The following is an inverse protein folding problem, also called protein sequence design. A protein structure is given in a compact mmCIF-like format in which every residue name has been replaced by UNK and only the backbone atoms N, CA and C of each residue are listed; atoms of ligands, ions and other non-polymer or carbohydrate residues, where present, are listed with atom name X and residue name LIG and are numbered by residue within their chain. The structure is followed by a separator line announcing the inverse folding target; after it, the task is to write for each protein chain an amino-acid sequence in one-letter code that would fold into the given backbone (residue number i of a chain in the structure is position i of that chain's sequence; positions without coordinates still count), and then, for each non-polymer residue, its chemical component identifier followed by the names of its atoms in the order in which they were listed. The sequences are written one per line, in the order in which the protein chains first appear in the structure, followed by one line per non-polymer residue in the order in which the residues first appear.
data_IF_608987550979
#
_entry.id   IF_608987550979
#
_cell.length_a   1.000
_cell.length_b   1.000
_cell.length_c   1.000
_cell.angle_alpha   90.00
_cell.angle_beta   90.00
_cell.angle_gamma   90.00
#
_symmetry.space_group_name_H-M   'P 1'
#
loop_
_entity.id
_entity.type
_entity.pdbx_description
1 polymer ?
#
# COMPACT_ATOMS: atom_id res chain seq x y z
N UNK A 1 -12.90 -13.23 9.42
CA UNK A 1 -12.48 -14.56 8.72
C UNK A 1 -12.40 -14.33 7.48
N UNK A 2 -11.30 -14.93 6.82
CA UNK A 2 -10.67 -14.43 5.86
C UNK A 2 -12.21 -14.34 4.59
N UNK A 3 -13.35 -14.95 4.46
CA UNK A 3 -14.65 -15.58 3.45
C UNK A 3 -15.48 -14.11 4.47
N UNK A 4 -15.11 -13.75 4.90
CA UNK A 4 -15.82 -11.92 5.57
C UNK A 4 -15.02 -10.67 5.02
N UNK A 5 -13.94 -11.05 4.32
CA UNK A 5 -12.66 -10.00 3.55
C UNK A 5 -13.72 -9.75 2.18
N UNK A 6 -14.35 -8.21 2.31
CA UNK A 6 -14.85 -8.10 0.78
C UNK A 6 -13.62 -6.97 -0.32
N UNK A 7 -12.86 -6.40 0.40
CA UNK A 7 -11.98 -5.70 -0.21
C UNK A 7 -10.36 -6.09 0.31
N UNK A 8 -9.63 -6.09 -0.60
CA UNK A 8 -8.10 -6.25 -0.19
C UNK A 8 -7.47 -4.75 -1.43
N UNK A 9 -6.49 -3.77 -0.94
CA UNK A 9 -5.93 -3.10 -1.25
C UNK A 9 -4.08 -3.68 -1.29
N UNK A 10 -3.80 -3.90 -2.25
CA UNK A 10 -2.57 -4.41 -2.57
C UNK A 10 -1.37 -2.77 -3.09
N UNK A 11 -0.46 -2.34 -2.19
CA UNK A 11 0.21 -1.34 -2.00
C UNK A 11 0.64 -1.39 -3.47
N UNK A 12 1.89 -2.09 -3.99
CA UNK A 12 2.54 -2.72 -4.56
C UNK A 12 2.75 -3.94 -4.47
N UNK A 13 3.38 -4.57 -5.94
CA UNK A 13 3.70 -6.25 -6.29
C UNK A 13 5.09 -7.00 -5.87
N UNK A 14 5.51 -6.11 -4.35
CA UNK A 14 6.70 -6.74 -3.66
C UNK A 14 6.06 -8.03 -2.96
N UNK A 15 6.90 -9.13 -3.02
CA UNK A 15 6.00 -10.76 -2.38
C UNK A 15 5.99 -10.25 -1.16
N UNK A 16 6.17 -9.41 -0.06
CA UNK A 16 5.79 -9.21 1.44
C UNK A 16 4.39 -8.27 1.48
N UNK A 17 3.89 -7.89 0.64
CA UNK A 17 2.79 -7.17 0.20
C UNK A 17 1.90 -7.46 -0.48
N UNK A 18 2.22 -8.83 -1.26
CA UNK A 18 0.95 -9.02 -2.08
C UNK A 18 1.16 -10.42 -1.71
N UNK A 19 1.91 -11.87 -1.53
CA UNK A 19 1.45 -13.00 -1.28
C UNK A 19 0.67 -13.38 -0.13
N UNK A 20 -0.01 -13.88 -0.23
CA UNK A 20 -1.58 -14.26 0.53
C UNK A 20 -3.35 -13.91 -0.14
N UNK A 21 -2.83 -13.20 -1.11
CA UNK A 21 -4.55 -12.50 -1.34
C UNK A 21 -5.03 -13.57 -1.64
N UNK A 22 -4.64 -14.54 -1.95
CA UNK A 22 -5.83 -15.73 -2.36
C UNK A 22 -6.45 -16.58 -1.18
N UNK A 23 -5.87 -16.13 -0.24
CA UNK A 23 -6.44 -16.92 1.32
C UNK A 23 -7.65 -15.62 1.53
N UNK A 24 -8.25 -15.14 0.76
CA UNK A 24 -9.46 -14.43 0.36
C UNK A 24 -10.47 -14.53 -0.08
N UNK A 25 -11.04 -15.88 -0.42
CA UNK A 25 -11.49 -16.09 -1.40
C UNK A 25 -12.52 -14.97 -2.09
N UNK A 26 -13.29 -14.64 -1.88
CA UNK A 26 -14.41 -13.48 -2.06
C UNK A 26 -14.56 -11.97 -1.95
N UNK A 27 -12.86 -11.88 -1.89
CA UNK A 27 -12.21 -10.27 -1.71
C UNK A 27 -11.94 -9.77 -3.48
N UNK A 28 -12.86 -8.59 -3.64
CA UNK A 28 -11.99 -7.64 -4.69
C UNK A 28 -10.33 -7.20 -4.08
N UNK A 29 -9.43 -7.08 -5.28
CA UNK A 29 -8.44 -7.19 -5.08
C UNK A 29 -7.60 -5.56 -5.95
N UNK A 30 -7.48 -5.15 -4.61
CA UNK A 30 -7.31 -3.35 -5.62
C UNK A 30 -5.96 -3.16 -6.09
N UNK A 31 -5.87 -2.87 -7.21
CA UNK A 31 -4.46 -2.66 -7.90
C UNK A 31 -4.18 -1.84 -8.60
N UNK A 32 -3.09 -0.86 -8.56
CA UNK A 32 -2.84 -0.11 -9.74
C UNK A 32 -2.22 -0.65 -10.97
N UNK A 33 -3.10 -0.38 -12.38
CA UNK A 33 -3.07 -1.39 -13.74
C UNK A 33 -1.60 -0.95 -14.10
N UNK A 34 -0.96 0.29 -14.09
CA UNK A 34 0.06 0.33 -14.54
C UNK A 34 1.42 -0.54 -13.71
N UNK A 35 0.83 -0.96 -12.35
CA UNK A 35 1.97 -1.52 -11.84
C UNK A 35 1.81 -3.28 -11.99
N UNK A 36 0.40 -3.36 -12.54
CA UNK A 36 -0.08 -4.70 -12.90
C UNK A 36 0.49 -5.17 -14.33
N UNK A 37 0.23 -4.35 -14.96
CA UNK A 37 0.43 -4.39 -16.39
C UNK A 37 2.34 -4.36 -16.14
N UNK A 38 3.09 -3.84 -15.78
CA UNK A 38 4.58 -3.76 -15.86
C UNK A 38 4.90 -5.25 -15.39
N UNK A 39 4.38 -5.96 -14.44
CA UNK A 39 5.07 -6.89 -13.60
C UNK A 39 4.22 -8.28 -14.52
N UNK A 40 3.43 -8.51 -15.06
CA UNK A 40 3.03 -9.45 -16.27
C UNK A 40 4.23 -9.70 -17.15
N UNK A 41 5.29 -8.76 -17.77
CA UNK A 41 6.19 -9.19 -18.31
C UNK A 41 7.49 -10.13 -17.10
N UNK A 42 7.68 -10.95 -17.49
CA UNK A 42 8.70 -12.05 -16.73
C UNK A 42 10.18 -11.53 -16.37
N UNK A 43 10.17 -10.38 -17.65
CA UNK A 43 11.79 -9.70 -17.25
C UNK A 43 11.73 -8.33 -16.35
N UNK A 44 10.31 -7.86 -16.08
CA UNK A 44 10.17 -6.92 -14.80
C UNK A 44 9.91 -7.83 -13.80
N UNK A 45 10.23 -8.42 -13.32
CA UNK A 45 9.94 -9.30 -11.73
C UNK A 45 11.46 -9.41 -11.60
N UNK A 46 12.09 -9.96 -12.54
CA UNK A 46 13.44 -10.64 -11.71
C UNK A 46 14.12 -8.85 -11.24
N UNK A 47 14.62 -9.19 -10.03
CA UNK A 47 15.65 -8.58 -9.11
C UNK A 47 14.76 -7.61 -8.73
N UNK A 48 13.25 -8.08 -8.87
CA UNK A 48 12.31 -6.82 -8.23
C UNK A 48 11.98 -6.70 -6.48
N UNK A 49 12.20 -7.96 -6.51
CA UNK A 49 11.05 -8.53 -5.00
C UNK A 49 9.81 -9.20 -5.71
N UNK A 50 9.45 -9.30 -6.71
CA UNK A 50 7.99 -9.75 -7.61
C UNK A 50 8.58 -11.14 -7.86
N UNK A 51 7.77 -12.27 -7.16
CA UNK A 51 7.60 -13.59 -7.41
C UNK A 51 7.20 -14.00 -8.61
N UNK A 52 7.10 -14.62 -9.67
CA UNK A 52 6.72 -15.42 -10.88
C UNK A 52 5.16 -16.30 -10.25
N UNK A 53 5.30 -16.92 -8.86
CA UNK A 53 4.17 -17.69 -8.59
C UNK A 53 3.07 -16.87 -7.97
N UNK A 54 3.44 -14.96 -7.32
CA UNK A 54 2.42 -14.37 -6.78
C UNK A 54 1.97 -13.77 -7.95
N UNK A 55 2.43 -13.48 -9.44
CA UNK A 55 1.86 -13.15 -10.56
C UNK A 55 0.61 -14.29 -11.10
N UNK A 56 1.41 -15.04 -10.92
CA UNK A 56 0.29 -16.38 -11.32
C UNK A 56 -1.07 -16.11 -10.81
N UNK A 57 -0.54 -16.32 -9.19
CA UNK A 57 -2.23 -16.08 -8.33
C UNK A 57 -3.10 -14.69 -8.95
N UNK A 58 -1.71 -13.41 -8.75
CA UNK A 58 -3.18 -12.27 -9.65
C UNK A 58 -3.54 -12.39 -10.70
N UNK A 59 -2.96 -13.47 -11.72
CA UNK A 59 -3.45 -13.54 -12.81
C UNK A 59 -4.95 -14.72 -12.45
N UNK A 60 -5.09 -15.57 -11.70
CA UNK A 60 -6.00 -16.17 -11.09
C UNK A 60 -7.61 -15.66 -10.49
N UNK A 61 -7.07 -14.75 -9.77
CA UNK A 61 -7.52 -13.43 -9.29
C UNK A 61 -8.39 -12.73 -10.34
N UNK A 62 -7.73 -12.45 -11.57
CA UNK A 62 -8.29 -11.31 -12.51
C UNK A 62 -8.99 -12.31 -13.35
N UNK A 63 -8.68 -13.65 -13.36
CA UNK A 63 -9.49 -14.47 -14.38
C UNK A 63 -11.19 -15.02 -13.42
N UNK A 64 -10.80 -14.77 -12.44
CA UNK A 64 -11.98 -14.88 -11.71
C UNK A 64 -13.11 -13.75 -11.04
N UNK A 65 -12.54 -12.59 -12.26
CA UNK A 65 -13.40 -11.44 -11.98
C UNK A 65 -13.23 -10.64 -10.91
N UNK A 66 -11.76 -10.75 -9.95
CA UNK A 66 -11.93 -10.35 -8.72
C UNK A 66 -10.53 -9.10 -8.76
N UNK A 67 -9.96 -9.38 -9.68
CA UNK A 67 -8.72 -7.82 -10.02
C UNK A 67 -9.49 -6.98 -10.37
N UNK A 68 -9.67 -5.50 -9.32
CA UNK A 68 -9.87 -4.38 -9.58
C UNK A 68 -8.89 -3.56 -10.21
N UNK A 69 -8.61 -3.06 -11.54
CA UNK A 69 -7.00 -2.28 -11.58
C UNK A 69 -7.58 -0.73 -11.59
N UNK A 70 -7.25 0.10 -10.77
CA UNK A 70 -7.02 1.46 -10.88
C UNK A 70 -6.42 2.06 -11.78
N UNK A 71 -6.52 3.22 -12.12
CA UNK A 71 -5.62 4.28 -13.14
C UNK A 71 -5.50 5.61 -12.21
N UNK A 72 -4.10 5.82 -11.53
CA UNK A 72 -3.45 7.24 -11.03
C UNK A 72 -4.21 6.82 -9.77
N UNK A 73 -4.60 8.82 -9.80
CA UNK A 73 -5.08 9.20 -8.14
C UNK A 73 -6.05 8.81 -8.00
N UNK A 74 -6.74 9.25 -6.31
CA UNK A 74 -7.57 9.56 -5.59
C UNK A 74 -8.95 8.96 -6.00
N UNK A 75 -8.44 7.14 -6.37
CA UNK A 75 -9.61 6.34 -7.08
C UNK A 75 -10.39 5.65 -5.56
N UNK A 76 -11.80 5.60 -5.76
CA UNK A 76 -12.48 5.38 -4.37
C UNK A 76 -12.66 4.06 -4.59
N UNK A 77 -12.05 2.97 -3.50
CA UNK A 77 -12.35 1.55 -2.86
C UNK A 77 -13.53 1.62 -2.51
N UNK A 78 -13.74 1.98 -1.20
CA UNK A 78 -14.46 1.65 -0.72
C UNK A 78 -15.19 3.16 0.05
N UNK A 79 -16.11 2.76 0.92
CA UNK A 79 -16.72 4.60 1.35
C UNK A 79 -16.08 4.94 2.64
N UNK A 80 -15.42 5.97 1.94
CA UNK A 80 -14.23 6.52 3.03
C UNK A 80 -12.51 5.77 3.10
N UNK A 81 -12.44 5.07 2.08
CA UNK A 81 -11.42 4.50 1.55
C UNK A 81 -10.59 4.97 0.09
N UNK A 82 -9.93 5.53 -0.39
CA UNK A 82 -9.29 6.09 -1.33
C UNK A 82 -7.83 5.44 -1.67
N UNK A 83 -7.62 5.13 -2.77
CA UNK A 83 -6.08 4.98 -2.81
C UNK A 83 -5.55 6.31 -4.16
N UNK A 84 -3.92 6.52 -3.51
CA UNK A 84 -3.15 7.50 -4.31
C UNK A 84 -2.11 6.83 -5.12
N UNK A 85 -1.30 7.49 -6.23
CA UNK A 85 -0.33 6.89 -6.04
C UNK A 85 0.85 7.25 -5.62
N UNK A 86 2.06 6.45 -5.23
CA UNK A 86 2.86 6.71 -4.14
C UNK A 86 4.36 7.23 -4.99
N UNK A 87 5.52 7.18 -4.50
CA UNK A 87 6.34 7.88 -4.63
C UNK A 87 7.32 6.72 -5.41
N UNK A 88 7.02 6.03 -6.14
CA UNK A 88 7.82 5.01 -7.11
C UNK A 88 8.49 4.19 -6.40
N UNK A 89 8.30 3.58 -5.50
CA UNK A 89 9.09 2.24 -4.85
C UNK A 89 9.23 1.30 -5.62
N UNK A 90 8.34 1.24 -6.63
CA UNK A 90 7.90 0.20 -7.65
C UNK A 90 7.29 0.95 -9.26
N UNK A 91 7.23 0.08 -9.66
CA UNK A 91 6.60 0.92 -11.17
C UNK A 91 5.47 1.70 -10.54
N UNK A 92 4.64 1.65 -9.99
CA UNK A 92 3.26 2.46 -9.65
C UNK A 92 2.68 1.57 -8.26
N UNK A 93 3.55 2.08 -7.30
CA UNK A 93 3.19 1.99 -6.03
C UNK A 93 2.35 2.88 -5.54
N UNK A 94 0.80 2.07 -4.72
CA UNK A 94 0.00 3.37 -3.84
C UNK A 94 -0.01 3.24 -2.90
N UNK A 95 -0.70 4.11 -2.16
CA UNK A 95 -0.95 4.33 -0.81
C UNK A 95 -2.41 4.40 -0.43
N UNK A 96 -2.77 4.01 0.94
CA UNK A 96 -4.26 4.27 1.33
C UNK A 96 -4.43 5.03 2.01
N UNK A 97 -5.30 6.13 2.12
CA UNK A 97 -6.26 6.91 3.06
C UNK A 97 -7.61 6.40 3.65
N UNK A 98 -7.81 6.16 4.95
CA UNK A 98 -8.87 5.94 5.37
C UNK A 98 -9.80 6.80 6.65
N UNK A 99 -11.00 7.27 6.14
CA UNK A 99 -11.34 8.00 7.49
C UNK A 99 -11.20 7.08 8.42
N UNK A 100 -11.25 7.48 9.53
CA UNK A 100 -10.85 7.21 11.11
C UNK A 100 -11.86 8.24 12.07
N UNK A 101 -12.34 8.40 13.31
CA UNK A 101 -13.01 9.53 14.28
C UNK A 101 -11.93 10.32 14.67
N UNK A 102 -10.45 10.26 14.80
CA UNK A 102 -9.61 11.34 15.07
C UNK A 102 -8.99 11.75 13.42
N UNK A 103 -9.48 11.62 12.44
CA UNK A 103 -9.34 11.83 10.85
C UNK A 103 -8.81 11.06 9.68
N UNK A 104 -8.33 11.92 8.60
CA UNK A 104 -7.80 10.87 7.45
C UNK A 104 -6.63 10.60 8.16
N UNK A 105 -6.48 9.02 8.14
CA UNK A 105 -5.18 7.85 8.46
C UNK A 105 -4.69 8.13 7.07
N UNK A 106 -3.66 7.93 7.05
CA UNK A 106 -2.73 7.19 5.35
C UNK A 106 -2.05 6.00 5.97
N UNK A 107 -1.99 5.25 5.36
CA UNK A 107 -1.27 3.78 4.91
C UNK A 107 -0.21 3.78 4.05
N UNK A 108 1.10 4.29 4.20
CA UNK A 108 1.48 4.70 3.11
C UNK A 108 2.20 3.67 2.79
N UNK A 109 2.61 2.46 3.44
CA UNK A 109 3.47 1.32 2.66
C UNK A 109 4.55 2.03 2.79
N UNK A 110 5.21 1.26 1.82
CA UNK A 110 6.47 1.40 1.67
C UNK A 110 7.17 2.57 0.55
N UNK A 111 6.44 3.56 0.60
CA UNK A 111 6.39 5.16 0.35
C UNK A 111 6.56 5.63 1.33
N UNK A 112 6.56 5.00 2.98
CA UNK A 112 7.68 5.64 3.96
C UNK A 112 7.39 4.44 4.72
N UNK A 113 8.69 4.17 4.78
CA UNK A 113 9.33 2.63 5.28
C UNK A 113 9.38 3.16 6.92
N UNK A 114 10.16 3.87 7.29
CA UNK A 114 10.35 4.61 9.19
C UNK A 114 9.88 5.73 9.11
N UNK A 115 9.52 6.02 10.73
CA UNK A 115 8.92 7.45 11.19
C UNK A 115 10.21 8.75 10.57
N UNK A 116 10.84 8.17 11.01
CA UNK A 116 12.40 8.68 10.35
C UNK A 116 12.18 9.46 9.33
N UNK A 117 11.81 8.38 7.96
CA UNK A 117 11.71 8.94 6.66
C UNK A 117 11.35 10.20 6.52
N UNK A 118 9.80 10.37 7.62
CA UNK A 118 8.92 11.95 7.69
C UNK A 118 9.78 12.82 8.41
N UNK A 119 10.35 12.49 9.30
CA UNK A 119 10.53 13.45 10.44
C UNK A 119 12.00 13.79 10.12
N UNK A 120 12.80 13.29 9.36
CA UNK A 120 14.26 13.97 8.71
C UNK A 120 13.53 14.40 6.89
N UNK A 121 12.56 14.39 6.59
CA UNK A 121 12.17 14.19 5.68
C UNK A 121 13.27 13.81 4.03
N UNK A 122 14.02 12.53 4.48
CA UNK A 122 14.62 11.56 3.86
C UNK A 122 13.82 10.68 3.08
N UNK A 123 13.94 10.44 1.52
CA UNK A 123 13.56 9.39 0.89
C UNK A 123 13.34 7.81 1.41
N UNK A 124 12.75 7.16 1.06
CA UNK A 124 13.39 5.75 1.56
C UNK A 124 14.60 5.17 0.23
N UNK A 125 14.89 4.22 1.14
CA UNK A 125 16.51 3.59 -0.05
C UNK A 125 16.43 2.84 -1.04
N UNK A 126 14.91 2.28 -1.54
CA UNK A 126 14.43 1.54 -2.56
C UNK A 126 13.58 2.19 -3.21
N UNK A 127 13.82 3.76 -4.16
CA UNK A 127 13.00 4.23 -4.94
C UNK A 127 13.20 4.31 -5.89
N UNK A 128 12.87 4.09 -6.97
CA UNK A 128 13.01 4.41 -8.46
C UNK A 128 13.70 5.89 -8.93
N UNK A 129 12.60 6.87 -7.90
CA UNK A 129 12.87 7.66 -8.38
C UNK A 129 12.62 8.52 -6.71
N UNK A 130 13.91 9.29 -5.93
CA UNK A 130 13.70 9.96 -4.87
C UNK A 130 13.14 10.97 -5.09
N UNK A 131 12.96 12.09 -5.69
CA UNK A 131 12.14 13.53 -5.76
C UNK A 131 10.74 13.21 -5.53
N UNK A 132 10.08 12.22 -6.54
CA UNK A 132 8.80 11.59 -6.51
C UNK A 132 8.34 11.04 -5.09
N UNK A 133 9.29 10.19 -4.36
CA UNK A 133 9.19 9.78 -2.88
C UNK A 133 8.88 10.85 -2.17
N UNK A 134 9.85 11.72 -2.47
CA UNK A 134 9.92 13.48 -1.22
C UNK A 134 8.01 14.03 -1.47
N UNK A 135 7.86 14.52 -2.83
CA UNK A 135 6.61 14.56 -3.02
C UNK A 135 5.70 13.90 -2.47
N UNK A 136 5.45 12.63 -2.44
CA UNK A 136 4.76 11.71 -1.88
C UNK A 136 4.30 11.72 -0.39
N UNK A 137 5.43 11.64 0.32
CA UNK A 137 5.26 12.16 1.99
C UNK A 137 4.67 13.39 2.67
N UNK A 138 5.14 14.28 1.72
CA UNK A 138 5.28 15.69 1.91
C UNK A 138 3.37 15.63 1.37
N UNK A 139 2.83 15.15 0.36
CA UNK A 139 1.48 14.90 0.03
C UNK A 139 0.72 14.56 1.25
N UNK A 140 1.27 12.98 1.50
CA UNK A 140 0.81 11.87 3.23
C UNK A 140 0.71 12.81 4.03
N UNK A 141 1.73 13.92 4.75
CA UNK A 141 1.68 14.88 5.38
C UNK A 141 0.27 15.79 5.60
N UNK A 142 0.39 16.55 4.31
CA UNK A 142 -0.58 17.39 4.07
C UNK A 142 -2.47 16.30 4.06
N UNK A 143 -2.61 15.46 3.40
CA UNK A 143 -3.75 14.59 3.78
C UNK A 143 -4.41 14.56 5.39
N UNK A 144 -3.08 13.72 5.70
CA UNK A 144 -3.46 13.78 7.17
C UNK A 144 -3.31 14.77 8.19
N UNK A 145 -3.19 16.27 7.63
CA UNK A 145 -3.16 17.27 8.37
C UNK A 145 -1.99 17.53 9.47
N UNK A 146 -1.24 16.14 9.12
CA UNK A 146 0.32 16.68 9.90
C UNK A 146 0.86 15.09 9.77
N UNK A 147 2.45 14.75 10.60
CA UNK A 147 2.85 13.23 10.11
C UNK A 147 2.19 12.09 10.99
N UNK A 148 1.75 12.76 11.89
CA UNK A 148 1.19 11.84 13.55
C UNK A 148 0.19 10.31 12.78
N UNK A 149 -0.47 10.64 11.76
CA UNK A 149 -1.54 10.03 11.44
C UNK A 149 -1.24 8.95 9.99
N UNK A 150 0.51 9.84 9.28
CA UNK A 150 1.00 8.92 8.37
C UNK A 150 1.66 7.61 9.12
N UNK A 151 1.08 6.29 8.81
CA UNK A 151 1.42 4.83 9.18
C UNK A 151 2.44 4.48 8.08
N UNK A 152 3.82 4.63 9.16
CA UNK A 152 4.63 3.74 7.76
C UNK A 152 4.40 2.01 7.60
N UNK A 153 5.10 1.73 6.16
CA UNK A 153 5.18 0.30 6.42
C UNK A 153 5.57 -0.36 7.28
N UNK A 154 6.98 -0.13 7.77
CA UNK A 154 7.78 -1.23 8.23
C UNK A 154 8.17 -0.97 9.78
N UNK A 155 7.57 0.42 10.54
CA UNK A 155 8.48 0.46 11.11
C UNK A 155 7.33 0.00 12.63
N UNK A 156 8.14 -0.88 13.57
CA UNK A 156 7.51 -0.98 14.99
C UNK A 156 7.03 0.05 15.75
N UNK A 157 7.73 1.06 15.79
CA UNK A 157 7.15 2.11 16.65
C UNK A 157 5.92 2.60 16.59
N UNK A 158 5.13 2.28 15.74
CA UNK A 158 3.41 2.00 15.37
C UNK A 158 3.09 1.76 16.66
N UNK A 159 3.87 0.58 17.33
CA UNK A 159 2.81 0.29 18.88
C UNK A 159 3.30 1.15 20.01
N UNK A 160 4.60 2.06 20.14
CA UNK A 160 4.88 2.97 20.92
C UNK A 160 3.63 4.35 20.87
N UNK A 161 3.65 4.76 19.57
CA UNK A 161 2.44 5.64 18.84
C UNK A 161 1.00 5.89 19.21
N UNK A 162 0.98 4.79 19.30
CA UNK A 162 -0.47 4.21 18.97
C UNK A 162 -1.33 3.35 20.26
N UNK A 163 -2.84 3.29 20.70
CA UNK A 163 -2.52 2.18 21.69
C UNK A 163 -3.19 1.10 21.39
N UNK A 164 -2.22 -0.05 21.94
CA UNK A 164 -1.83 -0.99 21.48
C UNK A 164 -3.32 -1.81 22.55
N UNK A 165 -4.16 -2.44 21.70
CA UNK A 165 -5.52 -3.15 22.38
C UNK A 165 -5.46 -4.54 22.19
N UNK A 166 -4.81 -5.40 21.65
CA UNK A 166 -4.10 -6.29 22.05
C UNK A 166 -2.73 -6.55 21.49
N UNK A 167 -2.06 -8.10 21.95
CA UNK A 167 -0.96 -8.32 21.52
C UNK A 167 -0.74 -8.04 19.61
N UNK A 168 0.27 -7.27 19.27
CA UNK A 168 -0.11 -7.35 17.78
C UNK A 168 -0.93 -6.36 16.75
N UNK A 169 -2.01 -5.40 17.90
CA UNK A 169 -2.62 -4.89 17.31
C UNK A 169 -3.00 -3.41 17.90
N UNK A 170 -2.47 -2.30 17.28
CA UNK A 170 -2.54 -0.82 17.57
C UNK A 170 -3.79 -0.51 16.79
N UNK A 171 -4.73 0.32 17.38
CA UNK A 171 -5.73 1.28 17.23
C UNK A 171 -5.34 2.56 16.55
N UNK A 172 -5.38 3.05 15.23
CA UNK A 172 -5.14 4.07 14.49
C UNK A 172 -6.05 5.34 14.96
N UNK A 173 -5.58 5.99 15.76
CA UNK A 173 -6.83 6.86 16.23
C UNK A 173 -6.18 8.64 16.79
#
# INVERSE_FOLDING_TARGET
RPEEVTDIVITHLHWDHADGADLFPNARVWLQRAEYEFYRDPKNQQRTGVFPADMAMFEQIAAAGRLMLVDGDSQTVARGVQVFTGGRHTKESQYVTAWSTSGLVVLASDNVYLYENLERHRPIAASWDTVSNLRAQERMVRLAEGPRLVVPGHDPAVFARFPVVRPGVARIE
#
